data_IF_942186227870
#
_entry.id   IF_942186227870
#
_cell.length_a   1.000
_cell.length_b   1.000
_cell.length_c   1.000
_cell.angle_alpha   90.00
_cell.angle_beta   90.00
_cell.angle_gamma   90.00
#
_symmetry.space_group_name_H-M   'P 1'
#
loop_
_entity.id
_entity.type
_entity.pdbx_description
1 polymer ?
#
# COMPACT_ATOMS: atom_id res chain seq x y z
N UNK A 1 19.47 -5.84 25.49
CA UNK A 1 18.69 -6.33 26.63
C UNK A 1 18.74 -7.94 25.70
N UNK A 2 18.60 -9.01 26.35
CA UNK A 2 18.37 -9.95 25.61
C UNK A 2 17.15 -10.79 26.53
N UNK A 3 15.85 -11.10 26.50
CA UNK A 3 14.63 -11.87 26.86
C UNK A 3 14.51 -13.15 26.38
N UNK A 4 14.61 -14.25 27.27
CA UNK A 4 15.26 -15.64 27.17
C UNK A 4 14.39 -16.37 27.76
N UNK A 5 13.43 -15.72 28.81
CA UNK A 5 12.57 -16.59 29.06
C UNK A 5 10.96 -16.08 29.19
N UNK A 6 9.72 -16.52 29.90
CA UNK A 6 8.27 -15.56 29.10
C UNK A 6 8.32 -14.66 30.59
N UNK A 7 8.17 -13.56 30.77
CA UNK A 7 8.05 -12.31 31.22
C UNK A 7 6.92 -11.40 30.80
N UNK A 8 6.16 -10.62 31.56
CA UNK A 8 5.93 -9.21 31.45
C UNK A 8 6.69 -7.93 31.41
N UNK A 9 7.22 -7.47 30.23
CA UNK A 9 8.37 -6.23 30.51
C UNK A 9 7.82 -4.69 30.59
N UNK A 10 7.64 -4.07 31.16
CA UNK A 10 6.70 -3.21 31.66
C UNK A 10 7.98 -1.73 31.95
N UNK A 11 7.66 -0.46 31.08
CA UNK A 11 8.10 0.48 31.36
C UNK A 11 7.20 1.56 32.20
N UNK A 12 7.55 1.96 33.60
CA UNK A 12 7.12 2.71 34.10
C UNK A 12 7.08 4.41 33.58
N UNK A 13 6.47 4.80 33.58
CA UNK A 13 7.34 6.19 32.91
C UNK A 13 7.93 6.59 31.73
N UNK A 14 8.34 5.52 30.53
CA UNK A 14 8.27 5.47 29.42
C UNK A 14 10.16 5.44 30.01
N UNK A 15 10.54 4.91 30.47
CA UNK A 15 11.78 4.56 30.94
C UNK A 15 12.94 4.58 29.08
N UNK A 16 13.96 4.55 28.91
CA UNK A 16 14.58 4.98 27.55
C UNK A 16 15.47 3.63 27.54
N UNK A 17 15.68 2.50 26.33
CA UNK A 17 16.66 1.66 26.14
C UNK A 17 17.42 2.52 24.93
N UNK A 18 18.05 2.79 25.09
CA UNK A 18 19.32 3.11 23.84
C UNK A 18 20.74 2.24 23.98
N UNK A 19 20.39 1.93 22.27
CA UNK A 19 21.37 1.08 21.39
C UNK A 19 22.78 1.69 20.80
N UNK A 20 22.92 3.22 21.71
CA UNK A 20 24.25 3.97 21.40
C UNK A 20 24.54 4.40 20.12
N UNK A 21 23.64 3.77 18.61
CA UNK A 21 23.75 3.31 17.28
C UNK A 21 25.39 2.21 17.40
N UNK A 22 25.02 1.48 18.60
CA UNK A 22 25.98 0.03 18.52
C UNK A 22 25.22 -1.19 18.30
N UNK A 23 24.17 -1.60 18.75
CA UNK A 23 23.84 -2.32 19.63
C UNK A 23 22.17 -2.45 19.31
N UNK A 24 21.67 -3.99 18.57
CA UNK A 24 20.69 -3.96 18.80
C UNK A 24 20.07 -3.99 20.21
N UNK A 25 18.87 -2.89 20.38
CA UNK A 25 18.33 -2.62 21.76
C UNK A 25 17.68 -4.03 22.47
N UNK A 26 16.83 -4.37 22.09
CA UNK A 26 15.96 -5.24 22.90
C UNK A 26 15.55 -6.55 22.04
N UNK A 27 16.17 -8.08 22.44
CA UNK A 27 16.28 -8.96 21.70
C UNK A 27 14.69 -10.11 22.19
N UNK A 28 14.44 -10.13 22.06
CA UNK A 28 13.31 -11.20 22.06
C UNK A 28 13.25 -13.08 21.67
N UNK A 29 13.91 -13.95 22.58
CA UNK A 29 14.22 -15.40 22.45
C UNK A 29 12.98 -16.57 22.99
N UNK A 30 11.90 -15.98 23.32
CA UNK A 30 11.40 -16.82 24.48
C UNK A 30 9.81 -16.28 23.61
N UNK A 31 8.97 -17.48 24.13
CA UNK A 31 7.33 -17.32 23.91
C UNK A 31 6.78 -16.60 24.84
N UNK A 32 5.33 -15.77 24.42
CA UNK A 32 4.50 -15.30 25.23
C UNK A 32 5.04 -14.14 26.36
N UNK A 33 6.05 -13.42 25.81
CA UNK A 33 6.61 -12.21 25.85
C UNK A 33 6.21 -10.92 25.85
N UNK A 34 5.49 -10.24 26.79
CA UNK A 34 5.05 -8.86 26.72
C UNK A 34 5.86 -7.51 27.17
N UNK A 35 6.19 -6.72 25.95
CA UNK A 35 7.04 -5.80 26.04
C UNK A 35 6.26 -4.11 25.76
N UNK A 36 5.74 -3.33 26.95
CA UNK A 36 5.31 -2.25 27.09
C UNK A 36 5.72 -0.98 27.40
N UNK A 37 5.47 -0.15 27.01
CA UNK A 37 5.91 1.43 28.18
C UNK A 37 6.86 1.83 28.10
N UNK A 38 7.99 1.18 26.82
CA UNK A 38 9.38 1.93 26.83
C UNK A 38 9.51 2.51 25.44
N UNK A 39 10.94 3.82 25.53
CA UNK A 39 11.29 4.46 24.69
C UNK A 39 12.29 3.78 24.25
N UNK A 40 12.42 3.19 22.59
CA UNK A 40 13.23 2.59 22.41
C UNK A 40 14.01 2.86 21.50
N UNK A 41 15.69 4.00 21.53
CA UNK A 41 15.59 5.05 20.41
C UNK A 41 17.26 3.82 20.37
N UNK A 42 18.33 4.61 19.01
CA UNK A 42 19.32 4.66 18.37
C UNK A 42 19.65 3.16 18.29
N UNK A 43 19.32 2.50 17.68
CA UNK A 43 19.67 0.98 17.10
C UNK A 43 20.76 1.13 16.48
N UNK A 44 21.71 0.31 16.44
CA UNK A 44 22.76 0.11 15.75
C UNK A 44 22.49 0.70 13.87
N UNK A 45 23.20 0.39 13.59
CA UNK A 45 23.09 0.90 11.98
C UNK A 45 23.97 -0.43 11.26
N UNK A 46 23.83 -1.29 10.06
CA UNK A 46 24.37 -2.14 9.78
C UNK A 46 23.12 -3.03 8.41
N UNK A 47 24.26 -3.34 7.22
CA UNK A 47 23.68 -3.68 6.20
C UNK A 47 23.40 -5.35 5.87
N UNK A 48 23.77 -5.95 6.88
CA UNK A 48 24.36 -7.53 6.69
C UNK A 48 23.18 -8.22 8.10
N UNK A 49 23.58 -7.63 9.54
CA UNK A 49 22.52 -8.30 10.60
C UNK A 49 21.32 -7.60 10.72
N UNK A 50 20.84 -6.77 10.52
CA UNK A 50 19.34 -5.50 10.46
C UNK A 50 19.20 -5.54 12.04
N UNK A 51 19.90 -4.91 12.52
CA UNK A 51 19.72 -4.38 13.67
C UNK A 51 18.70 -3.59 14.36
N UNK A 52 17.52 -3.96 15.21
CA UNK A 52 16.67 -3.36 15.45
C UNK A 52 15.93 -2.78 16.93
N UNK A 53 15.46 -1.82 16.89
CA UNK A 53 14.50 -1.28 18.00
C UNK A 53 14.27 -2.33 19.18
N UNK A 54 13.91 -3.52 18.76
CA UNK A 54 12.93 -4.32 19.34
C UNK A 54 12.60 -5.86 18.29
N UNK A 55 13.67 -7.08 18.25
CA UNK A 55 13.83 -8.18 17.18
C UNK A 55 13.17 -9.30 18.04
N UNK A 56 12.15 -10.22 17.66
CA UNK A 56 11.40 -11.09 17.94
C UNK A 56 12.18 -12.36 17.28
N UNK A 57 12.57 -13.33 18.17
CA UNK A 57 13.28 -14.65 17.05
C UNK A 57 12.82 -15.89 17.26
N UNK A 58 12.52 -16.64 16.39
CA UNK A 58 11.31 -17.64 16.69
C UNK A 58 10.81 -18.08 17.83
N UNK A 59 9.90 -17.19 18.13
CA UNK A 59 8.93 -16.97 19.18
C UNK A 59 7.67 -16.97 18.53
N UNK A 60 6.55 -17.56 19.83
CA UNK A 60 5.00 -17.39 19.57
C UNK A 60 4.32 -16.56 20.57
N UNK A 61 3.15 -15.65 19.91
CA UNK A 61 2.52 -15.39 21.20
C UNK A 61 3.10 -14.24 21.65
N UNK A 62 4.12 -13.40 21.17
CA UNK A 62 4.42 -11.78 21.64
C UNK A 62 3.56 -11.24 21.56
N UNK A 63 3.66 -9.85 22.51
CA UNK A 63 3.19 -8.72 22.04
C UNK A 63 3.89 -7.66 22.51
N UNK A 64 3.75 -6.56 21.46
CA UNK A 64 5.03 -5.47 21.45
C UNK A 64 3.67 -4.67 21.90
N UNK A 65 3.89 -3.40 22.24
CA UNK A 65 2.51 -2.60 22.66
C UNK A 65 2.74 -1.35 23.77
N UNK A 66 2.38 0.02 22.82
CA UNK A 66 2.29 1.16 23.80
C UNK A 66 3.92 1.76 23.83
N UNK A 67 4.60 1.39 23.25
CA UNK A 67 6.15 1.85 23.07
C UNK A 67 6.28 2.62 21.72
N UNK A 68 7.35 3.68 22.37
CA UNK A 68 8.02 4.44 21.15
C UNK A 68 9.02 4.32 21.07
N UNK A 69 9.04 4.36 19.67
CA UNK A 69 10.63 3.62 18.67
C UNK A 69 10.82 4.97 18.04
N UNK A 70 12.09 5.67 18.15
CA UNK A 70 12.88 6.34 17.57
C UNK A 70 14.03 6.45 17.37
N UNK A 71 14.30 6.42 15.72
CA UNK A 71 15.59 6.66 15.30
C UNK A 71 16.31 5.56 15.40
N UNK A 72 15.33 3.96 15.06
CA UNK A 72 16.09 3.18 15.00
C UNK A 72 16.17 2.87 13.45
N UNK A 73 17.35 1.88 12.95
CA UNK A 73 17.35 1.94 11.19
C UNK A 73 16.29 0.58 11.35
N UNK A 74 15.88 -0.40 12.27
CA UNK A 74 14.77 -1.18 12.07
C UNK A 74 13.89 -1.05 13.36
N UNK A 75 12.66 -0.54 13.15
CA UNK A 75 11.59 -0.42 14.23
C UNK A 75 11.35 -1.77 15.27
N UNK A 76 10.50 -2.54 14.56
CA UNK A 76 10.14 -3.91 15.21
C UNK A 76 10.47 -4.90 13.82
N UNK A 77 11.16 -5.83 14.43
CA UNK A 77 11.35 -6.52 13.43
C UNK A 77 11.27 -8.66 14.00
N UNK A 78 10.15 -9.33 13.02
CA UNK A 78 9.43 -10.39 13.46
C UNK A 78 10.16 -11.55 12.60
N UNK A 79 11.09 -12.65 12.72
CA UNK A 79 11.92 -13.36 12.64
C UNK A 79 11.10 -14.68 12.80
N UNK A 80 11.10 -15.69 11.73
CA UNK A 80 10.16 -16.95 12.00
C UNK A 80 9.51 -16.95 13.27
N UNK A 81 8.18 -15.97 13.63
CA UNK A 81 7.51 -15.81 14.60
C UNK A 81 5.68 -16.09 14.36
N UNK A 82 5.41 -16.60 15.19
CA UNK A 82 3.41 -16.64 15.42
C UNK A 82 3.05 -16.78 16.03
N UNK A 83 1.35 -16.29 15.69
CA UNK A 83 0.02 -15.83 17.15
C UNK A 83 1.05 -14.25 17.44
N UNK A 84 1.52 -13.46 17.16
CA UNK A 84 2.12 -11.97 18.07
C UNK A 84 1.56 -10.71 17.66
N UNK A 85 1.37 -10.12 18.41
CA UNK A 85 0.75 -8.54 18.02
C UNK A 85 1.53 -7.78 18.29
N UNK A 86 1.37 -6.52 17.47
CA UNK A 86 2.23 -5.25 17.74
C UNK A 86 1.04 -4.56 17.33
N UNK A 87 0.91 -3.52 18.40
CA UNK A 87 -0.21 -2.62 18.58
C UNK A 87 0.30 -1.27 19.53
N UNK A 88 -0.38 -0.51 19.05
CA UNK A 88 -0.24 0.49 19.43
C UNK A 88 1.40 1.28 19.86
N UNK A 89 1.98 0.74 19.21
CA UNK A 89 3.13 1.18 19.32
C UNK A 89 3.34 3.09 17.98
N UNK A 90 4.28 3.99 18.61
CA UNK A 90 4.73 4.99 17.88
C UNK A 90 6.28 4.56 16.98
N UNK A 91 6.24 4.52 16.10
CA UNK A 91 7.63 4.38 15.22
C UNK A 91 8.08 5.58 14.02
N UNK A 92 9.63 6.17 14.55
CA UNK A 92 9.70 7.55 13.69
C UNK A 92 11.21 6.77 13.19
N UNK A 93 11.72 7.52 11.70
CA UNK A 93 12.89 7.63 11.58
C UNK A 93 13.08 9.00 11.05
N UNK A 94 14.10 8.99 10.47
CA UNK A 94 14.84 10.79 9.91
C UNK A 94 15.72 10.39 9.38
N UNK A 95 16.14 9.31 8.08
CA UNK A 95 16.88 9.42 7.38
C UNK A 95 16.31 10.04 5.61
N UNK A 96 17.08 10.15 5.17
CA UNK A 96 16.84 10.79 3.90
C UNK A 96 17.13 9.84 2.84
N UNK A 97 17.77 8.88 2.71
CA UNK A 97 18.19 7.75 1.61
C UNK A 97 18.07 6.58 1.99
N UNK A 98 17.69 5.73 1.06
CA UNK A 98 16.89 4.37 1.31
C UNK A 98 18.07 3.47 1.83
N UNK A 99 19.43 3.85 2.14
CA UNK A 99 20.48 2.95 2.18
C UNK A 99 20.45 3.17 3.84
N UNK A 100 20.03 4.19 4.40
CA UNK A 100 20.03 4.37 6.31
C UNK A 100 19.41 4.28 6.76
N UNK A 101 18.12 3.52 6.03
CA UNK A 101 16.86 3.35 6.78
C UNK A 101 16.54 1.78 7.06
N UNK A 102 16.11 1.37 7.53
CA UNK A 102 15.56 -0.14 7.71
C UNK A 102 13.46 -0.01 7.46
N UNK A 103 13.40 -1.02 7.36
CA UNK A 103 11.53 -0.52 7.42
C UNK A 103 11.25 -0.64 9.23
N UNK A 104 10.14 0.03 9.50
CA UNK A 104 9.48 0.47 10.32
C UNK A 104 9.14 -0.81 11.44
N UNK A 105 8.02 -1.69 10.73
CA UNK A 105 7.53 -3.33 11.41
C UNK A 105 8.21 -4.04 10.15
N UNK A 106 8.91 -4.82 10.30
CA UNK A 106 9.11 -6.07 9.61
C UNK A 106 9.36 -7.61 9.92
N UNK A 107 7.91 -8.30 9.07
CA UNK A 107 7.91 -9.41 8.77
C UNK A 107 8.68 -10.37 8.44
N UNK A 108 9.42 -11.47 8.86
CA UNK A 108 10.20 -12.46 7.54
C UNK A 108 9.36 -13.92 7.88
N UNK A 109 9.05 -14.46 7.19
CA UNK A 109 8.43 -16.26 7.24
C UNK A 109 7.78 -16.17 8.86
N UNK A 110 6.89 -15.46 8.71
CA UNK A 110 5.75 -15.05 9.83
C UNK A 110 4.41 -15.47 9.67
N UNK A 111 3.61 -16.25 10.52
CA UNK A 111 2.24 -16.16 10.22
C UNK A 111 1.04 -15.97 11.54
N UNK A 112 -0.21 -15.71 10.96
CA UNK A 112 -1.12 -15.13 12.02
C UNK A 112 -0.21 -13.76 13.04
N UNK A 113 0.24 -12.71 12.33
CA UNK A 113 0.41 -11.91 12.92
C UNK A 113 -0.68 -10.91 13.34
N UNK A 114 -0.83 -9.92 14.08
CA UNK A 114 -1.98 -9.08 14.28
C UNK A 114 -1.04 -7.84 14.31
N UNK A 115 -0.94 -6.80 13.82
CA UNK A 115 -0.31 -5.44 13.69
C UNK A 115 -1.36 -4.22 13.47
N UNK A 116 -2.07 -3.79 14.81
CA UNK A 116 -3.03 -2.94 15.12
C UNK A 116 -2.65 -1.31 15.56
N UNK A 117 -3.30 -0.56 15.02
CA UNK A 117 -3.15 0.53 15.33
C UNK A 117 -1.92 1.55 15.71
N UNK A 118 -0.57 1.04 14.99
CA UNK A 118 0.58 1.56 15.02
C UNK A 118 0.65 2.92 14.15
N UNK A 119 1.57 3.88 14.58
CA UNK A 119 1.94 4.85 13.83
C UNK A 119 3.11 5.07 13.63
N UNK A 120 3.66 4.61 12.18
CA UNK A 120 5.01 4.49 11.42
C UNK A 120 5.39 6.05 10.68
N UNK A 121 6.41 6.49 10.57
CA UNK A 121 6.42 7.92 10.14
C UNK A 121 7.99 7.60 9.81
N UNK A 122 8.65 8.19 8.56
CA UNK A 122 9.66 8.77 8.05
C UNK A 122 10.69 7.02 8.05
N UNK A 123 10.20 5.90 7.80
CA UNK A 123 11.02 4.65 7.58
C UNK A 123 11.03 4.62 6.02
N UNK A 124 11.93 3.58 5.84
CA UNK A 124 12.08 3.22 4.24
C UNK A 124 10.64 2.39 3.90
N UNK A 125 10.18 1.34 4.14
CA UNK A 125 9.37 0.75 3.90
C UNK A 125 8.56 0.82 5.27
N UNK A 126 7.26 1.18 5.77
CA UNK A 126 6.65 1.33 6.76
C UNK A 126 6.58 0.00 7.65
N UNK A 127 5.62 -0.75 7.02
CA UNK A 127 5.07 -1.80 7.34
C UNK A 127 6.04 -2.95 5.87
N UNK A 128 6.50 -3.62 6.37
CA UNK A 128 7.27 -5.13 5.19
C UNK A 128 7.02 -6.26 5.65
N UNK A 129 6.14 -6.85 4.80
CA UNK A 129 5.85 -8.79 4.80
C UNK A 129 6.94 -9.59 4.24
N UNK A 130 7.11 -10.48 4.21
CA UNK A 130 8.28 -11.56 3.23
C UNK A 130 7.99 -12.62 3.89
N UNK A 131 7.24 -13.77 2.83
CA UNK A 131 6.91 -15.07 3.58
C UNK A 131 5.96 -14.70 4.34
N UNK A 132 4.95 -14.01 4.52
CA UNK A 132 4.07 -13.91 5.52
C UNK A 132 2.62 -14.59 5.50
N UNK A 133 2.12 -15.11 5.97
CA UNK A 133 0.71 -15.71 5.64
C UNK A 133 -0.48 -15.50 7.22
N UNK A 134 -1.38 -15.50 6.53
CA UNK A 134 -3.15 -15.49 7.72
C UNK A 134 -2.60 -13.94 8.74
N UNK A 135 -2.45 -12.68 8.01
CA UNK A 135 -2.17 -12.30 8.96
C UNK A 135 -2.81 -10.74 8.74
N UNK A 136 -3.05 -9.92 9.84
CA UNK A 136 -3.99 -8.82 9.88
C UNK A 136 -3.17 -7.78 10.41
N UNK A 137 -3.28 -6.34 9.25
CA UNK A 137 -2.88 -4.70 9.47
C UNK A 137 -3.88 -4.33 9.41
N UNK A 138 -4.55 -3.58 10.63
CA UNK A 138 -5.46 -3.10 10.94
C UNK A 138 -5.31 -1.92 11.66
N UNK A 139 -6.27 -0.43 10.75
CA UNK A 139 -6.07 1.16 11.61
C UNK A 139 -4.84 1.59 11.74
N UNK A 140 -3.74 1.10 11.24
CA UNK A 140 -2.02 1.50 11.36
C UNK A 140 -2.34 3.02 9.94
N UNK A 141 -1.24 3.84 10.81
CA UNK A 141 -0.73 4.82 10.16
C UNK A 141 0.37 4.86 9.46
N UNK A 142 0.39 4.78 7.96
CA UNK A 142 1.64 5.07 7.64
C UNK A 142 2.04 5.81 6.78
N UNK A 143 3.08 7.02 6.87
CA UNK A 143 3.12 8.26 6.20
C UNK A 143 5.30 8.84 5.96
N UNK A 144 5.28 9.28 5.32
CA UNK A 144 6.36 10.15 5.03
C UNK A 144 7.77 9.21 4.71
N UNK A 145 7.06 7.70 4.55
CA UNK A 145 8.16 6.57 3.97
C UNK A 145 8.95 6.87 2.36
N UNK A 146 10.07 6.79 3.04
CA UNK A 146 10.70 7.03 1.71
C UNK A 146 10.13 5.82 0.21
N UNK A 147 10.24 4.72 0.52
CA UNK A 147 9.56 3.82 -0.66
C UNK A 147 7.96 3.34 -0.52
N UNK A 148 7.67 2.72 0.62
CA UNK A 148 6.40 2.07 0.23
C UNK A 148 5.57 2.37 1.70
N UNK A 149 4.49 2.73 2.23
CA UNK A 149 3.69 2.66 3.54
C UNK A 149 3.52 1.43 3.99
N UNK A 150 3.16 0.15 3.38
CA UNK A 150 3.31 -1.01 3.79
C UNK A 150 3.64 -1.63 2.05
N UNK A 151 4.59 -2.48 2.20
CA UNK A 151 5.09 -3.82 1.34
C UNK A 151 4.86 -4.91 1.59
N UNK A 152 4.30 -6.24 0.75
CA UNK A 152 3.91 -7.38 0.48
C UNK A 152 5.22 -7.80 -0.78
N UNK A 153 5.86 -8.70 0.03
CA UNK A 153 6.30 -10.10 -1.21
C UNK A 153 6.17 -11.22 -0.48
N UNK A 154 5.70 -11.77 -1.49
CA UNK A 154 5.49 -13.39 -1.43
C UNK A 154 4.76 -14.18 -0.23
N UNK A 155 3.34 -13.44 0.26
CA UNK A 155 2.62 -12.97 1.05
C UNK A 155 0.87 -12.90 0.71
N UNK A 156 0.75 -14.22 1.35
CA UNK A 156 -0.82 -14.94 1.08
C UNK A 156 -1.56 -15.00 1.91
N UNK A 157 -3.01 -14.83 1.41
CA UNK A 157 -3.73 -14.61 2.80
C UNK A 157 -3.98 -13.40 3.29
N UNK A 158 -3.22 -12.68 3.43
CA UNK A 158 -3.18 -11.65 4.27
C UNK A 158 -4.30 -10.43 4.07
N UNK A 159 -4.77 -9.72 5.26
CA UNK A 159 -6.08 -8.83 4.88
C UNK A 159 -5.17 -7.47 5.55
N UNK A 160 -5.71 -6.28 5.36
CA UNK A 160 -5.29 -4.88 5.59
C UNK A 160 -6.61 -4.08 5.67
N UNK A 161 -7.00 -3.85 6.61
CA UNK A 161 -8.26 -2.76 6.81
C UNK A 161 -8.18 -1.90 7.99
N UNK A 162 -8.72 -0.80 6.78
CA UNK A 162 -8.85 0.70 7.84
C UNK A 162 -7.66 1.07 7.79
N UNK A 163 -6.52 1.44 7.15
CA UNK A 163 -4.89 1.74 7.63
C UNK A 163 -5.30 2.85 6.60
N UNK A 164 -4.15 3.67 7.08
CA UNK A 164 -3.98 5.43 6.05
C UNK A 164 -2.28 5.27 5.44
N UNK A 165 -1.95 4.95 3.92
CA UNK A 165 -0.84 5.38 3.65
C UNK A 165 -0.92 6.96 3.18
N UNK A 166 -0.12 7.39 3.80
CA UNK A 166 -0.63 9.19 3.09
C UNK A 166 1.40 9.74 2.63
N UNK A 167 2.04 10.11 2.00
CA UNK A 167 2.75 10.84 1.53
C UNK A 167 4.29 9.96 1.33
N UNK A 168 3.92 8.67 0.76
CA UNK A 168 5.00 7.61 0.49
C UNK A 168 5.20 7.72 -0.80
N UNK A 169 6.78 7.27 -0.88
CA UNK A 169 7.49 6.93 -2.14
C UNK A 169 5.61 6.49 -3.52
N UNK A 170 5.64 5.37 -2.66
CA UNK A 170 4.22 4.72 -3.11
C UNK A 170 3.11 4.49 -1.78
N UNK A 171 2.29 4.25 -1.73
CA UNK A 171 0.89 4.02 -0.47
C UNK A 171 1.51 2.33 -0.15
N UNK A 172 1.01 1.57 -0.98
CA UNK A 172 1.15 0.11 -0.57
C UNK A 172 1.82 -0.70 -1.97
N UNK A 173 2.52 -1.38 -1.89
CA UNK A 173 2.98 -2.53 -3.44
C UNK A 173 2.71 -3.79 -2.78
N UNK A 174 2.25 -4.72 -3.30
CA UNK A 174 1.74 -5.92 -3.04
C UNK A 174 2.14 -6.72 -4.59
N UNK A 175 3.21 -7.29 -4.59
CA UNK A 175 3.77 -7.96 -5.11
C UNK A 175 4.55 -10.21 -5.06
N UNK A 176 4.00 -10.48 -6.33
CA UNK A 176 3.97 -11.95 -6.10
C UNK A 176 3.02 -12.90 -4.98
N UNK A 177 1.93 -12.25 -4.41
CA UNK A 177 0.56 -12.20 -3.43
C UNK A 177 -0.19 -12.97 -4.49
N UNK A 178 -1.38 -13.95 -3.30
CA UNK A 178 -2.44 -14.08 -3.62
C UNK A 178 -3.42 -14.26 -2.34
N UNK A 179 -4.75 -14.27 -2.60
CA UNK A 179 -5.48 -13.72 -1.35
C UNK A 179 -5.57 -13.18 -0.29
N UNK A 180 -5.20 -11.73 -1.18
CA UNK A 180 -4.85 -10.43 -0.44
C UNK A 180 -6.36 -9.74 -0.40
N UNK A 181 -6.84 -9.39 1.27
CA UNK A 181 -7.81 -8.59 1.10
C UNK A 181 -7.66 -7.24 1.52
N UNK A 182 -8.03 -6.07 1.15
CA UNK A 182 -7.71 -4.67 1.31
C UNK A 182 -9.03 -3.57 1.21
N UNK A 183 -9.23 -3.76 2.49
CA UNK A 183 -10.73 -3.21 3.04
C UNK A 183 -10.77 -1.53 3.69
N UNK A 184 -11.56 -0.78 3.09
CA UNK A 184 -11.53 0.24 3.76
C UNK A 184 -10.40 1.29 3.87
N UNK A 185 -9.52 1.05 3.37
CA UNK A 185 -7.77 1.65 3.66
C UNK A 185 -8.11 3.02 2.67
N UNK A 186 -7.60 4.02 3.22
CA UNK A 186 -7.48 5.47 2.54
C UNK A 186 -5.50 5.24 2.11
N UNK A 187 -5.26 5.57 0.57
CA UNK A 187 -4.46 5.69 0.02
C UNK A 187 -4.17 7.65 -0.98
N UNK A 188 -2.99 8.23 -0.15
CA UNK A 188 -3.30 9.65 0.03
C UNK A 188 -1.88 10.27 -0.36
N UNK A 189 -1.96 11.31 -1.21
CA UNK A 189 -0.91 12.01 -1.52
C UNK A 189 0.41 11.34 -1.78
N UNK A 190 0.35 10.20 -2.51
CA UNK A 190 1.13 9.64 -2.76
C UNK A 190 2.06 10.02 -4.12
N UNK A 191 2.59 11.02 -4.35
CA UNK A 191 3.05 11.48 -5.34
C UNK A 191 4.54 11.45 -5.63
N UNK A 192 4.90 11.01 -7.49
CA UNK A 192 6.30 11.02 -7.85
C UNK A 192 6.41 10.20 -8.80
N UNK A 193 7.23 10.41 -9.41
CA UNK A 193 7.37 9.70 -11.28
C UNK A 193 7.15 8.08 -10.89
N UNK A 194 7.06 7.92 -10.28
CA UNK A 194 6.90 6.13 -9.91
C UNK A 194 6.15 5.96 -8.72
N UNK A 195 5.16 7.17 -8.53
CA UNK A 195 3.98 6.90 -7.08
C UNK A 195 2.59 6.32 -7.46
N UNK A 196 2.58 5.52 -6.50
CA UNK A 196 0.70 4.21 -6.66
C UNK A 196 0.26 4.65 -5.36
N UNK A 197 -0.89 5.10 -5.51
CA UNK A 197 -1.83 4.72 -3.97
C UNK A 197 -1.28 3.14 -3.59
N UNK A 198 -1.45 2.14 -4.48
CA UNK A 198 -1.56 0.77 -4.85
C UNK A 198 -1.17 0.00 -5.71
N UNK A 199 0.54 -0.40 -5.70
CA UNK A 199 0.82 -1.55 -7.01
C UNK A 199 0.69 -2.56 -6.36
N UNK A 200 0.07 -3.14 -7.60
CA UNK A 200 0.05 -4.86 -7.70
C UNK A 200 0.69 -5.36 -8.95
N UNK A 201 1.50 -6.42 -8.53
CA UNK A 201 2.30 -6.75 -9.21
C UNK A 201 2.51 -8.64 -9.18
N UNK A 202 1.86 -8.98 -10.34
CA UNK A 202 2.12 -10.81 -10.33
C UNK A 202 0.70 -11.21 -9.21
N UNK A 203 0.02 -10.67 -8.76
CA UNK A 203 -1.56 -11.39 -7.78
C UNK A 203 -2.57 -11.68 -8.63
N UNK A 204 -2.91 -12.64 -7.54
CA UNK A 204 -3.91 -13.28 -8.43
C UNK A 204 -4.81 -13.27 -6.81
N UNK A 205 -6.52 -14.16 -7.25
CA UNK A 205 -7.41 -14.21 -6.52
C UNK A 205 -7.92 -12.98 -5.11
N UNK A 206 -7.58 -11.87 -5.16
CA UNK A 206 -7.65 -10.86 -4.62
C UNK A 206 -8.79 -9.80 -4.60
N UNK A 207 -9.58 -9.21 -3.05
CA UNK A 207 -9.97 -8.51 -3.23
C UNK A 207 -10.24 -7.08 -2.74
N UNK A 208 -10.02 -6.42 -3.57
CA UNK A 208 -10.03 -4.59 -3.23
C UNK A 208 -11.31 -3.71 -3.06
N UNK A 209 -11.50 -3.50 -1.70
CA UNK A 209 -13.20 -3.10 -1.27
C UNK A 209 -13.31 -1.80 -0.46
N UNK A 210 -14.05 -1.15 -0.94
CA UNK A 210 -14.54 0.24 0.01
C UNK A 210 -13.19 1.10 -0.25
N UNK A 211 -12.24 0.98 -0.50
CA UNK A 211 -10.86 2.26 -0.38
C UNK A 211 -11.47 2.79 -0.99
N UNK A 212 -10.19 4.27 -0.72
CA UNK A 212 -10.44 5.67 -1.29
C UNK A 212 -8.92 5.87 -1.94
N UNK A 213 -8.63 6.11 -3.16
CA UNK A 213 -7.17 6.65 -3.79
C UNK A 213 -7.82 8.27 -3.76
N UNK A 214 -7.05 8.74 -3.23
CA UNK A 214 -7.27 10.41 -3.17
C UNK A 214 -6.07 11.17 -3.78
N UNK A 215 -5.41 11.73 -4.50
CA UNK A 215 -4.57 12.90 -5.11
C UNK A 215 -3.16 11.66 -5.14
N UNK A 216 -2.96 10.89 -5.58
CA UNK A 216 -2.41 10.41 -5.90
C UNK A 216 -1.39 10.27 -7.41
N UNK A 217 -0.49 9.73 -7.83
CA UNK A 217 0.08 10.10 -8.99
C UNK A 217 -0.53 9.02 -9.78
N UNK A 218 -0.67 7.88 -9.30
CA UNK A 218 -2.03 6.69 -9.94
C UNK A 218 -2.45 6.07 -9.16
N UNK A 219 -4.09 6.17 -8.79
CA UNK A 219 -4.75 5.69 -7.72
C UNK A 219 -4.54 3.92 -7.41
N UNK A 220 -4.71 3.29 -8.44
CA UNK A 220 -4.37 1.85 -8.84
C UNK A 220 -3.17 1.63 -10.08
N UNK A 221 -1.85 0.33 -9.96
CA UNK A 221 -1.18 0.53 -11.29
C UNK A 221 -1.28 -1.40 -10.97
N UNK A 222 -1.60 -1.52 -12.07
CA UNK A 222 -2.20 -3.22 -12.23
C UNK A 222 -0.77 -3.94 -13.72
N UNK A 223 -0.04 -4.67 -12.40
CA UNK A 223 1.05 -5.94 -14.00
C UNK A 223 0.78 -7.09 -13.42
N UNK A 224 0.48 -8.11 -14.55
CA UNK A 224 0.92 -9.69 -14.25
C UNK A 224 -0.55 -9.75 -13.31
N UNK A 225 -1.84 -9.05 -13.43
CA UNK A 225 -2.53 -9.20 -11.76
C UNK A 225 -4.24 -10.17 -13.03
N UNK A 226 -4.33 -10.51 -11.79
CA UNK A 226 -5.38 -11.62 -12.64
C UNK A 226 -6.27 -11.84 -11.59
N UNK A 227 -7.84 -12.31 -11.80
CA UNK A 227 -8.96 -12.72 -10.64
C UNK A 227 -9.02 -11.80 -9.43
N UNK A 228 -8.67 -10.68 -9.69
CA UNK A 228 -8.61 -9.74 -8.59
C UNK A 228 -9.94 -8.81 -8.79
N UNK A 229 -10.65 -8.86 -7.60
CA UNK A 229 -12.03 -8.15 -7.63
C UNK A 229 -11.30 -6.49 -7.21
N UNK A 230 -12.34 -5.29 -8.05
CA UNK A 230 -12.27 -4.17 -7.55
C UNK A 230 -13.25 -3.36 -7.42
N UNK A 231 -13.71 -3.32 -6.38
CA UNK A 231 -15.18 -3.12 -6.20
C UNK A 231 -15.43 -2.08 -4.94
N UNK A 232 -16.36 -1.18 -5.41
CA UNK A 232 -16.81 -0.23 -4.47
C UNK A 232 -15.81 0.76 -3.59
N UNK A 233 -15.00 1.01 -4.76
CA UNK A 233 -13.59 2.15 -4.02
C UNK A 233 -13.85 3.40 -4.48
N UNK A 234 -13.45 4.02 -4.43
CA UNK A 234 -13.49 5.94 -4.66
C UNK A 234 -12.09 6.62 -5.22
N UNK A 235 -12.27 6.91 -6.39
CA UNK A 235 -11.20 7.35 -6.96
C UNK A 235 -10.85 8.58 -7.57
N UNK A 236 -10.15 9.33 -6.47
CA UNK A 236 -10.23 11.18 -6.17
C UNK A 236 -9.23 11.95 -6.38
N UNK A 237 -9.50 12.63 -7.43
CA UNK A 237 -8.49 13.41 -8.19
C UNK A 237 -6.85 12.95 -8.20
N UNK A 238 -6.92 11.79 -8.80
CA UNK A 238 -5.67 11.96 -9.23
C UNK A 238 -4.99 11.72 -10.07
N UNK A 239 -3.95 11.88 -10.47
CA UNK A 239 -3.34 11.89 -12.22
C UNK A 239 -4.00 10.31 -13.07
N UNK A 240 -4.18 9.31 -12.83
CA UNK A 240 -4.50 8.37 -13.34
C UNK A 240 -4.97 7.27 -12.12
N UNK A 241 -6.70 7.50 -12.60
CA UNK A 241 -7.06 6.87 -11.50
C UNK A 241 -7.13 5.47 -11.64
N UNK A 242 -6.48 4.12 -12.40
CA UNK A 242 -6.40 3.12 -12.88
C UNK A 242 -5.58 2.82 -13.84
N UNK A 243 -3.96 2.61 -13.60
CA UNK A 243 -3.50 1.78 -14.74
C UNK A 243 -3.03 0.49 -15.13
N UNK A 244 -3.88 -0.36 -16.04
CA UNK A 244 -3.97 -1.85 -16.29
C UNK A 244 -3.26 -1.98 -17.54
N UNK A 245 -2.09 -3.08 -17.18
CA UNK A 245 -1.18 -3.50 -17.78
C UNK A 245 -1.65 -4.41 -18.99
N UNK A 246 -1.16 -4.41 -20.09
CA UNK A 246 -1.93 -6.03 -20.84
C UNK A 246 -1.45 -7.14 -20.38
N UNK A 247 -0.69 -7.39 -19.61
CA UNK A 247 -0.21 -8.82 -18.71
C UNK A 247 -1.71 -8.97 -17.91
N UNK A 248 -2.47 -8.13 -17.63
CA UNK A 248 -3.93 -8.16 -16.33
C UNK A 248 -4.95 -8.98 -17.06
N UNK A 249 -5.33 -10.20 -16.70
CA UNK A 249 -6.81 -10.68 -17.18
C UNK A 249 -7.96 -10.83 -16.26
N UNK A 250 -8.86 -11.51 -16.09
CA UNK A 250 -9.96 -11.96 -16.08
C UNK A 250 -10.44 -11.14 -14.02
N UNK A 251 -9.70 -9.51 -14.38
CA UNK A 251 -10.12 -8.41 -13.43
C UNK A 251 -11.73 -8.22 -13.74
N UNK A 252 -12.23 -7.77 -12.37
CA UNK A 252 -13.54 -7.48 -12.48
C UNK A 252 -13.24 -6.32 -11.55
N UNK A 253 -13.92 -4.76 -12.47
CA UNK A 253 -13.77 -3.59 -11.88
C UNK A 253 -15.38 -2.98 -12.00
N UNK A 254 -15.53 -2.98 -10.58
CA UNK A 254 -17.33 -3.17 -10.39
C UNK A 254 -17.77 -1.90 -9.15
N UNK A 255 -18.76 -1.45 -9.84
CA UNK A 255 -19.38 -0.45 -8.68
C UNK A 255 -18.58 0.33 -7.99
N UNK A 256 -17.52 1.49 -8.58
CA UNK A 256 -16.38 2.21 -8.30
C UNK A 256 -16.89 3.56 -8.70
N UNK A 257 -16.47 4.31 -7.97
CA UNK A 257 -16.36 5.96 -8.49
C UNK A 257 -15.39 6.39 -9.07
N UNK A 258 -15.44 7.05 -10.16
CA UNK A 258 -13.89 7.78 -10.58
C UNK A 258 -14.65 9.47 -10.68
N UNK A 259 -13.90 10.17 -9.62
CA UNK A 259 -14.32 11.50 -9.91
C UNK A 259 -12.62 12.56 -9.92
N UNK A 260 -13.37 13.17 -10.64
CA UNK A 260 -12.39 14.12 -10.53
C UNK A 260 -10.85 13.99 -11.30
N UNK A 261 -10.05 12.43 -11.93
CA UNK A 261 -9.36 12.21 -11.85
C UNK A 261 -8.75 13.28 -13.58
N UNK A 262 -7.42 13.11 -13.56
CA UNK A 262 -6.95 13.67 -15.15
C UNK A 262 -7.24 12.56 -16.10
N UNK A 263 -6.74 10.98 -16.02
CA UNK A 263 -6.89 10.24 -17.01
C UNK A 263 -7.54 8.90 -15.85
N UNK A 264 -8.81 8.68 -16.33
CA UNK A 264 -10.08 7.00 -15.56
C UNK A 264 -8.62 5.97 -15.83
N UNK A 265 -8.57 5.45 -16.94
CA UNK A 265 -7.66 4.26 -16.95
C UNK A 265 -6.48 4.79 -17.93
N UNK A 266 -5.61 4.21 -17.97
CA UNK A 266 -4.37 3.78 -18.56
C UNK A 266 -3.45 2.69 -18.96
N UNK A 267 -3.19 2.17 -20.24
CA UNK A 267 -2.74 0.61 -20.37
C UNK A 267 -1.49 0.85 -21.52
N UNK A 268 -0.83 -0.19 -21.87
CA UNK A 268 0.50 -0.12 -22.82
C UNK A 268 -0.36 -1.15 -23.75
N UNK A 269 -1.16 -1.42 -23.72
CA UNK A 269 -2.21 -2.66 -24.84
C UNK A 269 -3.55 -2.57 -24.51
N UNK A 270 -4.28 -3.92 -24.52
CA UNK A 270 -6.06 -4.04 -24.62
C UNK A 270 -6.36 -4.63 -22.95
N UNK A 271 -7.18 -3.42 -23.02
CA UNK A 271 -8.23 -4.00 -21.90
C UNK A 271 -9.27 -4.87 -21.76
N UNK A 272 -9.38 -5.66 -22.99
CA UNK A 272 -10.61 -6.46 -23.51
C UNK A 272 -10.60 -7.45 -22.64
N UNK A 273 -9.28 -7.88 -21.47
CA UNK A 273 -9.52 -8.99 -20.68
C UNK A 273 -9.83 -8.79 -19.54
N UNK A 274 -10.27 -7.97 -19.31
CA UNK A 274 -11.06 -7.51 -17.62
C UNK A 274 -12.12 -6.54 -17.97
N UNK A 275 -13.04 -7.22 -16.88
CA UNK A 275 -14.41 -6.44 -17.30
C UNK A 275 -15.01 -5.34 -15.96
N UNK A 276 -15.35 -4.22 -16.88
CA UNK A 276 -15.86 -2.99 -16.22
C UNK A 276 -17.16 -2.60 -16.20
N UNK A 277 -18.30 -2.95 -14.98
CA UNK A 277 -19.49 -3.05 -15.01
C UNK A 277 -19.34 -1.93 -13.70
N UNK A 278 -20.74 -1.01 -14.37
CA UNK A 278 -21.91 -0.41 -12.95
C UNK A 278 -20.61 0.40 -12.55
N UNK A 279 -19.92 1.30 -12.85
CA UNK A 279 -19.05 2.08 -12.41
C UNK A 279 -19.35 3.24 -12.64
N UNK A 280 -19.25 4.15 -11.32
CA UNK A 280 -19.64 5.94 -12.11
C UNK A 280 -18.27 6.38 -12.53
N UNK A 281 -19.01 7.09 -13.39
CA UNK A 281 -17.34 8.29 -14.28
C UNK A 281 -18.21 10.13 -14.39
N UNK A 282 -17.78 10.45 -13.55
CA UNK A 282 -18.16 11.86 -13.78
C UNK A 282 -17.73 12.95 -14.87
N UNK A 283 -17.17 12.18 -15.90
CA UNK A 283 -16.99 12.68 -17.05
C UNK A 283 -18.29 11.59 -18.39
N UNK A 284 -19.16 10.80 -18.00
CA UNK A 284 -20.01 10.51 -18.58
C UNK A 284 -20.84 11.50 -18.81
N UNK A 285 -21.00 11.18 -20.30
CA UNK A 285 -22.55 12.38 -20.98
C UNK A 285 -22.96 11.52 -21.76
N UNK A 286 -22.96 10.20 -21.67
CA UNK A 286 -24.55 9.35 -22.38
C UNK A 286 -26.19 9.48 -21.48
N UNK A 287 -27.01 9.24 -21.71
CA UNK A 287 -28.35 9.23 -21.37
C UNK A 287 -29.00 7.44 -20.58
N UNK A 288 -29.89 7.48 -20.19
CA UNK A 288 -30.52 6.87 -19.22
C UNK A 288 -32.09 7.03 -19.74
N UNK A 289 -32.54 6.16 -20.83
CA UNK A 289 -33.95 6.56 -21.50
C UNK A 289 -34.93 5.53 -20.58
N UNK A 290 -34.36 4.25 -19.68
CA UNK A 290 -35.49 3.67 -19.45
C UNK A 290 -35.40 3.70 -17.58
N UNK A 291 -34.50 4.55 -17.00
CA UNK A 291 -34.59 5.01 -15.78
C UNK A 291 -34.32 4.14 -14.94
N UNK A 292 -33.06 3.38 -15.15
CA UNK A 292 -33.01 1.91 -14.51
C UNK A 292 -31.92 2.53 -13.55
N UNK A 293 -30.77 3.46 -13.97
CA UNK A 293 -29.79 4.25 -12.95
C UNK A 293 -28.53 4.01 -13.91
N UNK A 294 -28.35 3.29 -14.76
CA UNK A 294 -27.19 2.95 -15.93
C UNK A 294 -27.45 3.39 -16.88
N UNK A 295 -26.60 4.05 -17.36
CA UNK A 295 -26.15 4.44 -18.88
C UNK A 295 -26.72 4.16 -19.93
N UNK A 296 -27.52 3.75 -21.03
CA UNK A 296 -27.78 3.25 -21.98
C UNK A 296 -26.44 3.07 -23.36
N UNK A 297 -25.74 3.93 -23.13
CA UNK A 297 -24.66 4.20 -23.95
C UNK A 297 -22.91 3.26 -22.96
N UNK A 298 -22.65 2.57 -23.53
CA UNK A 298 -21.20 2.38 -23.02
C UNK A 298 -20.25 3.26 -22.34
N UNK A 299 -19.59 3.41 -21.49
CA UNK A 299 -18.94 4.47 -21.16
C UNK A 299 -17.24 3.70 -21.46
N UNK A 300 -16.34 4.67 -22.33
CA UNK A 300 -15.02 4.17 -22.80
C UNK A 300 -13.85 5.11 -21.89
N UNK A 301 -13.77 4.05 -20.67
CA UNK A 301 -12.47 4.77 -19.96
C UNK A 301 -10.75 5.29 -20.47
N UNK A 302 -10.50 4.84 -21.38
CA UNK A 302 -9.51 4.63 -22.09
C UNK A 302 -9.66 5.77 -23.14
N UNK A 303 -9.14 7.08 -23.15
CA UNK A 303 -9.31 8.14 -24.19
C UNK A 303 -7.90 7.58 -25.11
N UNK A 304 -7.94 8.38 -26.20
CA UNK A 304 -7.09 8.16 -26.88
C UNK A 304 -5.66 9.42 -26.38
N UNK A 305 -5.73 10.21 -25.66
CA UNK A 305 -4.97 10.86 -25.32
C UNK A 305 -3.78 10.66 -23.89
N UNK A 306 -4.95 9.54 -23.33
CA UNK A 306 -4.23 8.68 -22.24
C UNK A 306 -3.07 7.45 -23.11
N UNK A 307 -3.62 7.39 -23.72
CA UNK A 307 -2.93 6.22 -24.56
C UNK A 307 -1.51 6.76 -25.10
N UNK A 308 -1.86 8.49 -25.81
CA UNK A 308 -0.61 9.22 -26.34
C UNK A 308 0.53 9.44 -24.90
N UNK A 309 -0.13 9.59 -24.35
CA UNK A 309 0.90 10.28 -23.01
C UNK A 309 1.46 8.84 -22.18
N UNK A 310 0.58 7.51 -22.62
CA UNK A 310 1.56 6.53 -21.81
C UNK A 310 3.05 5.87 -22.92
N UNK A 311 2.58 6.09 -23.86
CA UNK A 311 3.61 5.86 -24.87
C UNK A 311 4.90 6.74 -25.27
N UNK A 312 4.31 8.39 -24.47
CA UNK A 312 5.04 9.48 -25.10
C UNK A 312 4.86 10.64 -23.62
N UNK A 313 5.21 10.31 -22.24
CA UNK A 313 4.95 11.19 -21.21
C UNK A 313 5.25 12.76 -21.49
N UNK A 314 6.15 13.30 -22.45
CA UNK A 314 5.87 14.63 -23.02
C UNK A 314 4.61 15.18 -23.55
N UNK A 315 4.19 14.14 -24.22
CA UNK A 315 2.53 14.55 -24.76
C UNK A 315 1.79 15.30 -23.55
N UNK A 316 1.97 15.21 -22.16
CA UNK A 316 1.44 15.62 -20.95
C UNK A 316 1.05 17.31 -21.38
N UNK A 317 2.67 17.60 -21.62
CA UNK A 317 2.51 19.37 -21.50
C UNK A 317 1.16 19.62 -23.13
N UNK A 318 0.57 19.20 -23.56
CA UNK A 318 0.01 19.39 -24.51
C UNK A 318 -1.75 19.67 -23.68
N UNK A 319 -1.77 18.72 -22.02
CA UNK A 319 -3.01 18.49 -21.68
C UNK A 319 -3.85 20.05 -21.66
N UNK A 320 -5.24 20.28 -21.42
CA UNK A 320 -6.20 20.99 -21.61
C UNK A 320 -5.78 22.73 -22.97
N UNK A 321 -4.80 21.61 -23.84
CA UNK A 321 -4.75 22.63 -25.21
C UNK A 321 -5.71 22.47 -25.86
N UNK A 322 -6.08 23.83 -27.06
CA UNK A 322 -7.13 23.39 -28.32
C UNK A 322 -7.09 22.01 -29.09
N UNK A 323 -5.93 21.50 -29.37
CA UNK A 323 -5.63 20.33 -29.88
C UNK A 323 -6.03 18.67 -29.30
N UNK A 324 -6.19 18.94 -27.93
CA UNK A 324 -6.27 17.90 -26.99
C UNK A 324 -8.24 17.54 -26.94
N UNK A 325 -8.25 19.39 -26.65
CA UNK A 325 -10.37 19.15 -26.42
C UNK A 325 -10.58 18.69 -28.15
N UNK A 326 -10.01 19.02 -28.93
CA UNK A 326 -10.40 18.73 -30.62
C UNK A 326 -10.84 17.48 -30.62
N UNK A 327 -9.60 16.36 -29.91
CA UNK A 327 -9.23 14.87 -30.05
C UNK A 327 -10.07 14.48 -29.32
N UNK A 328 -10.35 14.91 -27.73
CA UNK A 328 -11.29 14.41 -27.22
C UNK A 328 -12.74 14.50 -27.44
N UNK A 329 -13.34 15.62 -28.35
CA UNK A 329 -14.41 15.89 -28.98
C UNK A 329 -14.70 14.97 -30.09
N UNK A 330 -13.24 14.22 -31.02
CA UNK A 330 -13.57 13.62 -31.94
C UNK A 330 -13.38 12.32 -31.57
N UNK A 331 -13.15 11.83 -30.81
CA UNK A 331 -12.99 10.46 -29.75
C UNK A 331 -14.88 9.84 -29.48
N UNK A 332 -15.20 11.13 -28.85
CA UNK A 332 -16.86 11.43 -28.77
C UNK A 332 -17.63 10.83 -30.46
N UNK A 333 -17.54 11.07 -31.03
CA UNK A 333 -17.95 11.09 -32.64
C UNK A 333 -17.78 10.18 -33.26
N UNK A 334 -16.55 9.40 -33.21
CA UNK A 334 -16.05 8.26 -33.89
C UNK A 334 -15.29 7.29 -32.51
N UNK A 335 -16.21 6.66 -31.81
CA UNK A 335 -15.36 5.78 -31.25
C UNK A 335 -14.44 4.40 -31.43
N UNK A 336 -15.08 4.19 -32.52
CA UNK A 336 -13.62 3.34 -33.47
C UNK A 336 -12.37 3.96 -33.46
N UNK A 337 -12.02 4.79 -33.00
CA UNK A 337 -10.36 5.64 -33.19
C UNK A 337 -9.55 4.95 -32.14
N UNK A 338 -10.43 4.54 -31.01
CA UNK A 338 -9.76 3.83 -29.69
C UNK A 338 -10.26 2.43 -30.01
#
# INVERSE_FOLDING_TARGET
>A
IVIDKKIVFIGKGLPVLDGEKKHEVLSIKSDSVVVEGFKVIKSAYATITDPCGIKVYNSKYVVIQNNVLDDNFFGIYLQNSQNCTIKNNHLKAYGKDEQQLGNGIHCWKSNDILIIANTIDGHRDGIYFEFVYDSVIWRNISVNNIRYGLHFMFSHSDTYITNVFRNNGAGVAVMYSKDVKMFNNTFEENWGDSAYGLLLKDISDSYIYGNTFAKNTSGIYMEGTSRVRVERNQFLKNGWAMKIQASCMDNEIYENNFIGNTFDTGTNGSLVLNTFEKNYWDKYEGYDLDKDGMGDVPYHPLSLFAVLTENTPSAMLLYRSFMITLLDKSEKVLPSIT
#
